data_IF_286899026389
#
_entry.id   IF_286899026389
#
_cell.length_a   1.000
_cell.length_b   1.000
_cell.length_c   1.000
_cell.angle_alpha   90.00
_cell.angle_beta   90.00
_cell.angle_gamma   90.00
#
_symmetry.space_group_name_H-M   'P 1'
#
loop_
_entity.id
_entity.type
_entity.pdbx_description
1 polymer ?
#
# COMPACT_ATOMS: atom_id res chain seq x y z
N UNK A 1 2.22 -40.52 -27.27
CA UNK A 1 0.83 -41.16 -27.56
C UNK A 1 0.03 -40.40 -26.13
N UNK A 2 -0.84 -39.89 -25.90
CA UNK A 2 -2.63 -39.49 -25.46
C UNK A 2 -2.03 -38.55 -23.92
N UNK A 3 -2.83 -37.50 -24.23
CA UNK A 3 -3.19 -36.88 -22.94
C UNK A 3 -4.38 -37.33 -22.41
N UNK A 4 -5.09 -37.03 -20.86
CA UNK A 4 -5.85 -36.35 -20.00
C UNK A 4 -5.94 -35.78 -18.96
N UNK A 5 -6.29 -34.80 -18.75
CA UNK A 5 -6.95 -33.65 -18.13
C UNK A 5 -7.80 -34.36 -17.24
N UNK A 6 -7.35 -33.28 -15.76
CA UNK A 6 -8.33 -33.23 -14.82
C UNK A 6 -8.68 -32.23 -13.46
N UNK A 7 -8.63 -31.20 -13.82
CA UNK A 7 -9.17 -30.25 -12.92
C UNK A 7 -10.83 -30.01 -12.76
N UNK A 8 -11.83 -29.90 -11.54
CA UNK A 8 -11.24 -28.91 -11.13
C UNK A 8 -11.16 -29.04 -9.03
N UNK A 9 -10.72 -27.96 -8.65
CA UNK A 9 -11.53 -27.63 -7.23
C UNK A 9 -11.06 -26.00 -7.48
N UNK A 10 -12.34 -24.59 -7.42
CA UNK A 10 -12.25 -23.47 -7.41
C UNK A 10 -13.17 -23.63 -5.98
N UNK A 11 -12.70 -22.32 -4.86
CA UNK A 11 -13.52 -22.46 -3.62
C UNK A 11 -14.40 -21.19 -3.95
N UNK A 12 -14.88 -20.91 -3.59
CA UNK A 12 -15.95 -19.93 -3.57
C UNK A 12 -15.66 -18.84 -3.57
N UNK A 13 -15.68 -17.85 -3.94
CA UNK A 13 -14.59 -16.34 -4.00
C UNK A 13 -15.45 -15.17 -3.43
N UNK A 14 -14.45 -15.10 -2.43
CA UNK A 14 -15.03 -14.08 -1.62
C UNK A 14 -15.55 -12.28 -2.05
N UNK A 15 -16.28 -11.68 -2.04
CA UNK A 15 -16.72 -10.51 -2.41
C UNK A 15 -15.53 -9.71 -2.68
N UNK A 16 -14.24 -9.71 -3.19
CA UNK A 16 -13.48 -9.34 -3.35
C UNK A 16 -12.64 -9.69 -4.33
N UNK A 17 -12.96 -10.93 -5.40
CA UNK A 17 -12.30 -11.19 -6.45
C UNK A 17 -13.11 -11.09 -7.78
N UNK A 18 -13.04 -9.96 -8.07
CA UNK A 18 -13.82 -9.50 -9.05
C UNK A 18 -12.36 -9.00 -9.86
N UNK A 19 -11.31 -9.76 -10.63
CA UNK A 19 -10.51 -8.30 -11.74
C UNK A 19 -10.85 -7.39 -12.20
N UNK A 20 -10.62 -6.57 -12.07
CA UNK A 20 -10.96 -5.12 -13.00
C UNK A 20 -10.92 -5.58 -14.20
N UNK A 21 -11.87 -4.86 -15.19
CA UNK A 21 -11.28 -4.95 -16.39
C UNK A 21 -9.85 -4.39 -17.09
N UNK A 22 -9.54 -5.20 -17.98
CA UNK A 22 -8.05 -5.10 -18.25
C UNK A 22 -7.74 -3.57 -18.78
N UNK A 23 -6.46 -2.82 -18.36
CA UNK A 23 -6.69 -1.37 -18.51
C UNK A 23 -6.91 -0.24 -17.60
N UNK A 24 -7.49 -0.73 -16.58
CA UNK A 24 -7.84 0.41 -15.34
C UNK A 24 -7.49 -0.38 -13.86
N UNK A 25 -6.75 1.13 -14.01
CA UNK A 25 -6.29 0.46 -12.42
C UNK A 25 -6.73 1.74 -11.10
N UNK A 26 -7.10 1.50 -9.83
CA UNK A 26 -7.80 2.91 -8.80
C UNK A 26 -6.78 3.68 -9.36
N UNK A 27 -7.90 4.66 -9.10
CA UNK A 27 -6.81 6.12 -9.30
C UNK A 27 -7.35 6.87 -7.94
N UNK A 28 -6.52 7.68 -7.69
CA UNK A 28 -6.50 8.43 -6.42
C UNK A 28 -8.09 9.05 -6.46
N UNK A 29 -8.94 9.09 -5.02
CA UNK A 29 -8.17 8.70 -3.77
C UNK A 29 -8.19 6.99 -3.83
N UNK A 30 -8.78 6.57 -4.51
CA UNK A 30 -8.57 5.00 -4.57
C UNK A 30 -7.26 4.04 -4.17
N UNK A 31 -7.29 3.47 -3.02
CA UNK A 31 -6.25 2.62 -2.91
C UNK A 31 -5.36 1.47 -4.29
N UNK A 32 -4.15 1.35 -5.03
CA UNK A 32 -4.14 0.16 -5.75
C UNK A 32 -3.47 -0.71 -4.82
N UNK A 33 -3.74 -1.73 -4.73
CA UNK A 33 -2.86 -2.93 -4.00
C UNK A 33 -1.53 -3.08 -4.27
N UNK A 34 -1.00 -3.62 -3.70
CA UNK A 34 0.97 -3.58 -4.24
C UNK A 34 0.91 -5.00 -5.29
N UNK A 35 0.34 -5.89 -5.19
CA UNK A 35 0.16 -6.46 -6.87
C UNK A 35 0.43 -6.23 -7.63
N UNK A 36 -0.29 -5.17 -8.39
CA UNK A 36 -1.16 -4.06 -9.13
C UNK A 36 -0.30 -3.05 -9.52
N UNK A 37 1.01 -2.47 -8.74
CA UNK A 37 1.79 -1.55 -8.46
C UNK A 37 2.40 -1.58 -10.10
N UNK A 38 2.50 -2.39 -10.88
CA UNK A 38 3.29 -2.58 -11.72
C UNK A 38 2.44 -2.37 -13.49
N UNK A 39 0.96 -2.34 -13.18
CA UNK A 39 0.17 -1.98 -14.07
C UNK A 39 0.15 -0.20 -14.34
N UNK A 40 0.17 0.76 -13.75
CA UNK A 40 0.29 2.28 -13.99
C UNK A 40 1.80 2.55 -14.84
N UNK A 41 1.77 2.94 -15.43
CA UNK A 41 2.63 3.56 -16.41
C UNK A 41 3.86 4.66 -15.64
N UNK A 42 4.58 4.78 -16.27
CA UNK A 42 6.11 5.65 -15.75
C UNK A 42 5.23 7.19 -15.21
N UNK A 43 5.81 7.27 -13.87
CA UNK A 43 5.21 8.88 -13.96
C UNK A 43 3.49 8.86 -13.81
N UNK A 44 2.99 7.62 -13.78
CA UNK A 44 0.96 7.74 -13.33
C UNK A 44 0.91 8.23 -11.74
N UNK A 45 -0.10 9.22 -11.72
CA UNK A 45 -0.56 9.14 -10.23
C UNK A 45 -1.14 8.11 -9.34
N UNK A 46 -0.90 7.58 -8.53
CA UNK A 46 -1.80 6.67 -7.85
C UNK A 46 -1.75 6.97 -6.69
N UNK A 47 -2.28 5.99 -5.99
CA UNK A 47 -2.35 6.41 -4.49
C UNK A 47 -2.46 4.55 -3.67
N UNK A 48 -2.08 4.27 -2.93
CA UNK A 48 -1.35 2.88 -1.54
C UNK A 48 -1.89 3.17 -0.70
N UNK A 49 -2.01 2.39 0.05
CA UNK A 49 -2.27 2.69 1.39
C UNK A 49 -1.81 1.12 2.42
N UNK A 50 -1.13 1.19 3.47
CA UNK A 50 -0.76 -0.09 3.77
C UNK A 50 0.26 0.35 5.30
N UNK A 51 0.57 -0.73 6.26
CA UNK A 51 1.17 -0.48 7.35
C UNK A 51 2.28 0.08 7.33
N UNK A 52 3.01 0.89 7.92
CA UNK A 52 4.30 0.98 7.89
C UNK A 52 5.22 0.44 8.74
N UNK A 53 5.91 -0.56 7.91
CA UNK A 53 6.47 -1.40 8.57
C UNK A 53 8.32 -0.83 8.77
N UNK A 54 8.63 0.27 8.01
CA UNK A 54 10.11 0.63 8.06
C UNK A 54 9.77 2.04 7.49
N UNK A 55 11.02 3.03 8.08
CA UNK A 55 11.21 4.11 7.96
C UNK A 55 12.86 4.57 8.02
N UNK A 56 13.34 4.95 7.18
CA UNK A 56 14.83 5.25 6.95
C UNK A 56 15.25 6.37 6.59
N UNK A 57 15.91 7.41 7.15
CA UNK A 57 16.24 8.62 7.01
C UNK A 57 17.80 8.63 6.89
N UNK A 58 18.51 8.33 5.86
CA UNK A 58 19.76 8.26 5.63
C UNK A 58 20.51 10.03 5.66
N UNK A 59 21.41 10.31 6.61
CA UNK A 59 22.13 11.30 7.13
C UNK A 59 22.43 11.56 5.97
N UNK A 60 23.07 11.01 4.61
CA UNK A 60 23.23 11.71 3.45
C UNK A 60 22.11 12.01 2.50
N UNK A 61 21.33 11.79 2.84
CA UNK A 61 20.43 11.77 1.64
C UNK A 61 19.12 13.07 2.06
N UNK A 62 19.84 14.00 2.33
CA UNK A 62 19.43 15.83 2.17
C UNK A 62 18.20 15.60 2.66
N UNK A 63 17.73 14.82 3.54
CA UNK A 63 16.07 15.04 4.21
C UNK A 63 15.25 14.28 3.58
N UNK A 64 15.84 13.35 2.33
CA UNK A 64 14.67 12.36 1.89
C UNK A 64 14.75 11.09 3.30
N UNK A 65 13.49 10.84 3.09
CA UNK A 65 12.89 9.86 3.75
C UNK A 65 12.33 8.20 2.90
N UNK A 66 12.57 7.23 3.24
CA UNK A 66 12.09 5.95 2.41
C UNK A 66 11.12 5.31 3.16
N UNK A 67 10.03 4.89 3.00
CA UNK A 67 9.32 3.76 3.98
C UNK A 67 8.72 3.10 3.20
N UNK A 68 8.53 2.14 4.03
CA UNK A 68 8.00 0.79 3.19
C UNK A 68 6.73 0.40 3.95
N UNK A 69 5.66 0.08 3.12
CA UNK A 69 4.14 0.17 3.34
C UNK A 69 4.17 -1.34 3.22
N UNK A 70 3.41 -2.14 3.69
CA UNK A 70 2.69 -3.28 3.73
C UNK A 70 1.70 -3.36 3.58
N UNK A 71 1.08 -4.42 2.60
CA UNK A 71 -0.57 -4.80 2.62
C UNK A 71 -0.60 -6.34 1.91
N UNK A 72 -1.30 -6.94 2.23
CA UNK A 72 -1.63 -8.41 2.03
C UNK A 72 -1.51 -9.07 0.81
N UNK A 73 -0.97 -7.98 -0.14
CA UNK A 73 -0.26 -8.12 -1.29
C UNK A 73 1.13 -8.06 -1.87
N UNK A 74 1.87 -7.30 -0.75
CA UNK A 74 3.39 -7.47 -0.76
C UNK A 74 3.73 -5.30 -0.12
N UNK A 75 4.52 -5.63 -0.34
CA UNK A 75 5.35 -4.44 -0.08
C UNK A 75 5.29 -2.99 -0.81
N UNK A 76 5.05 -1.60 -0.60
CA UNK A 76 5.71 -0.75 -1.64
C UNK A 76 6.19 0.17 -0.72
N UNK A 77 7.29 0.42 -1.86
CA UNK A 77 8.20 1.45 -1.47
C UNK A 77 7.63 2.79 -1.59
N UNK A 78 8.34 3.71 -0.49
CA UNK A 78 7.58 4.77 -0.93
C UNK A 78 8.87 6.33 -0.43
N UNK A 79 8.87 6.70 -1.61
CA UNK A 79 10.12 8.11 -1.46
C UNK A 79 9.49 9.39 -0.65
N UNK A 80 9.63 10.16 0.04
CA UNK A 80 9.44 11.29 0.74
C UNK A 80 10.58 12.37 0.70
N UNK A 81 10.25 13.30 0.08
CA UNK A 81 11.25 14.42 -0.31
C UNK A 81 10.92 15.11 0.82
N UNK A 82 11.99 15.94 1.46
CA UNK A 82 11.94 16.93 2.52
C UNK A 82 11.15 18.05 2.53
N UNK A 83 10.59 18.70 1.13
CA UNK A 83 9.32 19.50 1.22
C UNK A 83 8.30 19.04 1.82
N UNK A 84 8.08 17.72 0.97
CA UNK A 84 6.65 16.88 1.78
C UNK A 84 6.77 16.28 2.80
N UNK A 85 7.53 15.51 3.23
CA UNK A 85 7.87 15.87 4.43
C UNK A 85 7.65 16.52 5.87
N UNK A 86 8.59 18.23 5.36
CA UNK A 86 7.98 18.68 5.85
C UNK A 86 6.47 19.57 6.22
N UNK A 87 5.50 19.30 5.09
CA UNK A 87 4.45 19.47 4.98
C UNK A 87 3.32 18.59 6.00
N UNK A 88 4.21 17.08 5.42
CA UNK A 88 3.22 16.14 6.38
C UNK A 88 4.03 15.25 7.52
N UNK A 89 4.40 16.09 8.38
CA UNK A 89 5.64 15.34 9.13
C UNK A 89 5.29 14.68 10.17
N UNK A 90 4.12 14.64 10.53
CA UNK A 90 3.10 14.18 11.75
C UNK A 90 2.66 12.57 11.10
N UNK A 91 2.40 12.86 10.16
CA UNK A 91 1.98 11.39 9.39
C UNK A 91 3.33 10.66 8.78
N UNK A 92 4.20 11.41 8.57
CA UNK A 92 5.43 10.26 8.29
C UNK A 92 5.92 9.75 8.93
N UNK A 93 6.22 10.84 10.29
CA UNK A 93 6.69 10.12 11.71
C UNK A 93 5.78 8.99 12.70
N UNK A 94 4.81 9.37 12.58
CA UNK A 94 4.10 8.70 13.71
C UNK A 94 3.01 7.76 13.30
N UNK A 95 2.10 8.12 11.89
CA UNK A 95 1.58 6.73 11.65
C UNK A 95 1.48 5.51 11.29
N UNK A 96 0.63 4.64 11.60
CA UNK A 96 0.99 3.01 11.95
C UNK A 96 0.31 2.26 10.52
N UNK A 97 -0.77 3.54 10.13
CA UNK A 97 -1.66 2.61 9.01
C UNK A 97 -1.28 4.30 7.80
N UNK A 98 -0.82 4.25 6.60
CA UNK A 98 -0.60 5.54 6.12
C UNK A 98 -1.33 5.48 4.44
N UNK A 99 -2.26 6.05 4.14
CA UNK A 99 -2.74 6.57 2.77
C UNK A 99 -1.66 7.22 1.88
N UNK A 100 -0.82 6.71 0.78
CA UNK A 100 0.02 8.18 0.47
C UNK A 100 -0.11 7.90 -1.55
N UNK A 101 -0.78 8.86 -1.69
CA UNK A 101 -0.91 9.73 -3.12
C UNK A 101 0.42 10.23 -3.61
N UNK A 102 1.21 9.29 -4.98
CA UNK A 102 2.08 10.19 -5.43
C UNK A 102 2.30 9.11 -6.71
N UNK A 103 3.75 9.66 -7.30
CA UNK A 103 4.08 8.74 -8.60
C UNK A 103 4.91 7.89 -8.74
N UNK A 104 4.28 7.13 -9.54
CA UNK A 104 4.75 5.85 -9.81
C UNK A 104 6.64 6.20 -10.76
N UNK A 105 7.69 5.59 -9.76
CA UNK A 105 9.06 5.88 -10.91
C UNK A 105 9.76 4.46 -10.21
N UNK A 106 10.33 4.11 -11.50
CA UNK A 106 10.80 2.67 -11.67
C UNK A 106 12.42 3.15 -12.21
N UNK A 107 13.05 2.15 -10.85
CA UNK A 107 14.45 2.14 -10.87
C UNK A 107 15.54 1.20 -10.83
N UNK A 108 16.10 0.41 -11.68
CA UNK A 108 16.92 -1.13 -10.76
C UNK A 108 15.85 -2.10 -11.02
N UNK A 109 14.85 -1.98 -11.74
CA UNK A 109 13.74 -3.10 -11.17
C UNK A 109 12.80 -2.89 -9.99
N UNK A 110 13.04 -2.00 -9.40
CA UNK A 110 12.35 -1.76 -8.28
C UNK A 110 11.10 -0.50 -8.40
N UNK A 111 10.01 -0.44 -8.13
CA UNK A 111 9.23 0.63 -8.15
C UNK A 111 8.70 1.44 -6.91
N UNK A 112 8.82 2.48 -6.86
CA UNK A 112 9.01 3.42 -5.87
C UNK A 112 7.49 4.31 -6.10
N UNK A 113 6.67 4.43 -5.01
CA UNK A 113 5.79 5.74 -5.20
C UNK A 113 6.32 6.78 -3.99
N UNK A 114 6.51 7.67 -5.37
CA UNK A 114 7.36 9.35 -4.80
C UNK A 114 5.91 9.99 -4.48
N UNK A 115 5.96 10.38 -2.76
CA UNK A 115 5.05 11.04 -2.49
C UNK A 115 4.90 12.71 -2.58
N UNK A 116 3.44 12.33 -2.80
CA UNK A 116 2.76 14.33 -3.07
C UNK A 116 2.01 14.09 -1.84
N UNK A 117 1.13 13.54 -1.20
CA UNK A 117 0.33 13.32 -0.34
C UNK A 117 0.54 12.46 0.33
N UNK A 118 0.72 12.38 2.41
CA UNK A 118 0.63 11.58 3.39
C UNK A 118 -0.57 12.10 4.22
N UNK A 119 -1.02 10.79 4.29
CA UNK A 119 -2.31 10.94 5.07
C UNK A 119 -1.95 9.54 6.35
N UNK A 120 -2.27 10.23 7.58
CA UNK A 120 -2.47 9.10 9.10
C UNK A 120 -3.77 8.82 8.41
N UNK A 121 -4.05 7.36 8.45
CA UNK A 121 -5.20 6.57 8.54
C UNK A 121 -5.38 5.52 9.72
N UNK A 122 -4.46 5.42 10.92
CA UNK A 122 -4.28 4.84 11.93
C UNK A 122 -5.59 4.43 12.49
N UNK A 123 -6.60 5.73 12.69
CA UNK A 123 -7.71 5.85 12.98
C UNK A 123 -8.23 4.34 12.90
N UNK A 124 -8.29 3.86 11.88
CA UNK A 124 -9.06 2.47 10.76
C UNK A 124 -8.51 1.35 11.75
N UNK A 125 -7.39 1.67 12.25
CA UNK A 125 -6.96 0.03 13.28
C UNK A 125 -7.42 0.40 14.92
N UNK A 126 -7.28 1.45 15.49
CA UNK A 126 -8.08 1.39 16.34
C UNK A 126 -9.60 0.77 16.62
N UNK A 127 -10.66 1.20 15.38
CA UNK A 127 -11.85 0.42 15.03
C UNK A 127 -11.69 -1.09 14.71
N UNK A 128 -10.74 -1.14 14.72
CA UNK A 128 -10.73 -2.91 14.97
C UNK A 128 -10.46 -3.54 15.87
N UNK A 129 -9.80 -3.03 17.13
CA UNK A 129 -9.93 -3.48 18.11
C UNK A 129 -11.46 -3.13 19.34
N UNK A 130 -12.57 -1.55 18.74
CA UNK A 130 -13.41 -1.78 19.48
C UNK A 130 -14.77 -3.03 18.95
N UNK A 131 -14.50 -3.52 17.87
CA UNK A 131 -15.71 -4.61 17.15
C UNK A 131 -14.98 -5.45 17.73
N UNK A 132 -13.83 -6.27 18.77
CA UNK A 132 -13.76 -7.36 18.96
C UNK A 132 -14.44 -7.83 20.67
N UNK A 133 -15.03 -8.48 20.62
CA UNK A 133 -15.94 -8.69 22.03
C UNK A 133 -14.59 -9.37 23.16
N UNK A 134 -14.38 -8.54 24.29
CA UNK A 134 -13.46 -9.19 25.36
C UNK A 134 -13.65 -10.48 25.18
N UNK A 135 -13.10 -11.80 25.01
CA UNK A 135 -12.92 -13.10 25.17
C UNK A 135 -12.98 -13.57 26.46
N UNK A 136 -12.46 -12.65 27.10
CA UNK A 136 -12.67 -13.17 28.67
C UNK A 136 -13.98 -12.16 29.84
N UNK A 137 -14.49 -11.18 29.16
CA UNK A 137 -15.94 -10.36 29.91
C UNK A 137 -17.13 -11.59 29.93
N UNK A 138 -17.13 -12.82 29.98
CA UNK A 138 -17.80 -13.78 30.87
C UNK A 138 -17.20 -14.90 31.12
N UNK A 139 -16.95 -14.94 32.78
CA UNK A 139 -16.87 -15.73 33.90
C UNK A 139 -17.36 -14.83 34.74
#
# INVERSE_FOLDING_TARGET
MIVLMSLPARSPRGLFDVPPPPGRWPRPPAALPHARLDEPPEGARVTVAGLVICRQRPGTAKGVVFMTLEDETGVANVVVWAKVFARFRRAVIAGRLVRVTGRVQRAAGVTHVVAERVEDISDMLDRLVETAPDPTAGA
#
